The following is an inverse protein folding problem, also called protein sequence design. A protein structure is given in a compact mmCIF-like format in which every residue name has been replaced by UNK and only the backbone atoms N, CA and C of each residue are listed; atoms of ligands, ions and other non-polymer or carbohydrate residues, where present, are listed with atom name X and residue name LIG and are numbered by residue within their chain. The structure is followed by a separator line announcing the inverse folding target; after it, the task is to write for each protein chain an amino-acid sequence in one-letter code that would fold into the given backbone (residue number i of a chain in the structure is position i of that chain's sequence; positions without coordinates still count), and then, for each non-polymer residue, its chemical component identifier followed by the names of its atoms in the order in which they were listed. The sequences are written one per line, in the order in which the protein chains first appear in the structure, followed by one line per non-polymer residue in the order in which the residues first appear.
data_IF_620711343594
#
_entry.id   IF_620711343594
#
_cell.length_a   1.000
_cell.length_b   1.000
_cell.length_c   1.000
_cell.angle_alpha   90.00
_cell.angle_beta   90.00
_cell.angle_gamma   90.00
#
_symmetry.space_group_name_H-M   'P 1'
#
loop_
_entity.id
_entity.type
_entity.pdbx_description
1 polymer ?
#
# COMPACT_ATOMS: atom_id res chain seq x y z
N UNK A 1 -17.69 35.38 9.37
CA UNK A 1 -18.77 34.75 8.82
C UNK A 1 -17.66 33.46 8.56
N UNK A 2 -17.83 32.48 9.49
CA UNK A 2 -16.94 31.09 9.95
C UNK A 2 -18.01 30.04 8.46
N UNK A 3 -17.55 29.80 7.40
CA UNK A 3 -17.96 29.55 6.13
C UNK A 3 -17.92 27.70 7.14
N UNK A 4 -19.54 27.38 7.36
CA UNK A 4 -19.49 25.73 7.83
C UNK A 4 -19.20 24.93 6.56
N UNK A 5 -18.17 24.52 6.69
CA UNK A 5 -17.35 23.24 5.82
C UNK A 5 -18.52 22.12 5.88
N UNK A 6 -19.09 21.74 6.50
CA UNK A 6 -19.90 20.63 6.82
C UNK A 6 -21.11 21.04 5.48
N UNK A 7 -22.29 22.20 5.94
CA UNK A 7 -23.31 22.26 5.08
C UNK A 7 -22.95 22.38 3.36
N UNK A 8 -21.51 23.25 3.13
CA UNK A 8 -20.91 23.30 1.81
C UNK A 8 -20.93 22.32 1.21
N UNK A 9 -20.12 20.81 2.03
CA UNK A 9 -19.91 19.41 1.21
C UNK A 9 -21.25 19.12 1.38
N UNK A 10 -22.30 19.39 1.95
CA UNK A 10 -23.71 18.45 2.45
C UNK A 10 -24.81 18.91 0.57
N UNK A 11 -24.23 19.75 0.46
CA UNK A 11 -25.09 20.34 -0.75
C UNK A 11 -24.70 20.22 -1.62
N UNK A 12 -23.32 19.95 -2.07
CA UNK A 12 -22.41 19.20 -3.12
C UNK A 12 -22.80 17.69 -3.29
N UNK A 13 -22.67 17.23 -1.98
CA UNK A 13 -23.09 15.60 -1.98
C UNK A 13 -24.71 15.24 -2.21
N UNK A 14 -25.82 16.32 -2.02
CA UNK A 14 -27.00 15.53 -2.40
C UNK A 14 -27.24 16.05 -3.98
N UNK A 15 -26.30 16.98 -4.81
CA UNK A 15 -26.35 16.61 -6.28
C UNK A 15 -25.53 15.70 -6.66
N UNK A 16 -25.10 14.82 -5.64
CA UNK A 16 -24.15 14.19 -6.21
C UNK A 16 -22.68 14.10 -7.38
N UNK A 17 -22.36 15.26 -6.42
CA UNK A 17 -20.76 15.95 -7.62
C UNK A 17 -19.84 16.21 -6.01
N UNK A 18 -18.90 16.20 -6.13
CA UNK A 18 -17.84 16.57 -5.42
C UNK A 18 -17.39 18.35 -5.44
N UNK A 19 -16.66 18.87 -4.70
CA UNK A 19 -16.34 20.28 -4.74
C UNK A 19 -15.24 20.38 -5.74
N UNK A 20 -14.45 19.43 -5.74
CA UNK A 20 -13.51 19.06 -6.96
C UNK A 20 -13.98 18.73 -8.47
N UNK A 21 -15.05 18.55 -8.60
CA UNK A 21 -16.23 18.26 -10.05
C UNK A 21 -15.88 16.54 -9.74
N UNK A 22 -15.37 16.01 -9.02
CA UNK A 22 -15.37 14.46 -9.66
C UNK A 22 -17.16 14.02 -9.03
N UNK A 23 -17.06 13.00 -9.26
CA UNK A 23 -18.60 12.24 -8.84
C UNK A 23 -18.06 11.30 -7.93
N UNK A 24 -19.52 10.80 -6.89
CA UNK A 24 -19.05 10.09 -6.02
C UNK A 24 -17.95 8.32 -6.08
N UNK A 25 -17.86 7.78 -7.26
CA UNK A 25 -17.29 6.65 -7.59
C UNK A 25 -15.90 6.77 -7.77
N UNK A 26 -15.42 8.38 -8.56
CA UNK A 26 -14.44 8.31 -9.18
C UNK A 26 -13.10 8.62 -8.73
N UNK A 27 -12.10 8.09 -9.00
CA UNK A 27 -10.78 7.87 -8.06
C UNK A 27 -9.87 9.03 -8.48
N UNK A 28 -8.72 9.39 -7.73
CA UNK A 28 -8.21 10.30 -8.62
C UNK A 28 -7.11 9.69 -8.97
N UNK A 29 -6.37 10.18 -9.86
CA UNK A 29 -5.04 9.87 -11.24
C UNK A 29 -3.81 9.30 -9.80
N UNK A 30 -3.82 8.16 -10.52
CA UNK A 30 -2.93 6.90 -10.01
C UNK A 30 -1.44 7.21 -10.21
N UNK A 31 -0.59 7.70 -9.58
CA UNK A 31 0.72 7.28 -10.29
C UNK A 31 1.91 6.62 -10.09
N UNK A 32 2.46 5.45 -10.32
CA UNK A 32 3.30 4.66 -9.84
C UNK A 32 4.76 4.91 -10.45
N UNK A 33 5.60 5.16 -9.49
CA UNK A 33 7.21 4.92 -10.05
C UNK A 33 7.88 3.86 -9.25
N UNK A 34 8.20 2.90 -9.56
CA UNK A 34 8.85 1.51 -9.01
C UNK A 34 10.16 2.20 -9.06
N UNK A 35 11.23 1.83 -7.85
CA UNK A 35 12.67 1.73 -8.26
C UNK A 35 13.35 3.09 -7.85
N UNK A 36 12.57 3.96 -7.36
CA UNK A 36 12.92 5.15 -7.12
C UNK A 36 14.04 5.50 -5.81
N UNK A 37 14.42 4.89 -5.29
CA UNK A 37 15.31 4.70 -4.78
C UNK A 37 16.59 3.70 -4.78
N UNK A 38 17.50 3.57 -5.19
CA UNK A 38 18.40 2.86 -5.36
C UNK A 38 19.42 2.48 -4.43
N UNK A 39 19.27 2.61 -3.13
CA UNK A 39 20.14 1.94 -1.90
C UNK A 39 19.03 1.04 -1.23
N UNK A 40 17.49 0.91 -1.45
CA UNK A 40 17.17 0.03 -1.33
C UNK A 40 16.80 -0.73 -2.16
N UNK A 41 16.45 -2.75 -1.30
CA UNK A 41 16.66 -3.64 -2.23
C UNK A 41 15.37 -3.95 -3.42
N UNK A 42 14.02 -3.08 -2.46
CA UNK A 42 12.91 -2.72 -3.05
C UNK A 42 12.54 -1.37 -2.73
N UNK A 43 11.83 -0.38 -3.75
CA UNK A 43 11.66 0.33 -3.65
C UNK A 43 10.18 0.84 -4.62
N UNK A 44 9.03 1.84 -4.17
CA UNK A 44 8.49 2.09 -5.17
C UNK A 44 7.78 3.58 -4.72
N UNK A 45 7.34 4.51 -5.16
CA UNK A 45 6.57 5.98 -5.05
C UNK A 45 5.24 5.79 -6.05
N UNK A 46 4.64 6.57 -4.97
CA UNK A 46 2.73 6.30 -5.67
C UNK A 46 2.19 7.30 -5.04
N UNK A 47 1.95 8.34 -6.17
CA UNK A 47 1.33 9.25 -6.09
C UNK A 47 -0.38 9.12 -6.44
N UNK A 48 -0.95 9.57 -5.31
CA UNK A 48 -2.56 9.43 -5.96
C UNK A 48 -2.97 10.84 -5.66
N UNK A 49 -3.69 11.69 -6.52
CA UNK A 49 -3.88 12.93 -6.34
C UNK A 49 -2.81 13.78 -5.85
N UNK A 50 -2.93 14.55 -5.29
CA UNK A 50 -2.07 15.18 -4.08
C UNK A 50 -1.23 14.41 -3.19
N UNK A 51 -1.94 13.15 -2.60
CA UNK A 51 -1.23 12.03 -1.59
C UNK A 51 -0.26 11.20 -2.24
N UNK A 52 1.00 11.62 -1.80
CA UNK A 52 2.37 10.98 -1.53
C UNK A 52 2.96 10.07 -0.91
N UNK A 53 3.28 8.60 -0.99
CA UNK A 53 4.20 7.76 0.09
C UNK A 53 4.87 7.04 -1.20
N UNK A 54 6.18 7.03 -0.32
CA UNK A 54 6.91 6.19 -0.84
C UNK A 54 7.32 5.21 0.30
N UNK A 55 7.27 3.83 -0.29
CA UNK A 55 7.98 2.54 0.48
C UNK A 55 8.96 2.08 0.03
N UNK A 56 9.97 2.04 0.98
CA UNK A 56 11.69 1.48 0.63
C UNK A 56 10.96 0.11 1.14
N UNK A 57 12.08 -0.96 0.95
CA UNK A 57 12.00 -2.08 1.09
C UNK A 57 13.69 -2.58 1.65
N UNK A 58 13.88 -3.12 2.71
CA UNK A 58 15.14 -3.70 3.17
C UNK A 58 15.38 -4.90 3.25
N UNK A 59 15.79 -5.18 3.13
CA UNK A 59 16.41 -7.21 3.85
C UNK A 59 17.31 -7.42 4.77
N UNK A 60 17.29 -8.12 5.96
CA UNK A 60 18.50 -8.12 7.16
C UNK A 60 18.10 -9.59 7.20
N UNK A 61 19.27 -10.24 7.20
CA UNK A 61 18.99 -11.87 8.10
C UNK A 61 19.21 -11.35 9.50
N UNK A 62 18.15 -12.63 10.07
CA UNK A 62 17.85 -12.60 11.32
C UNK A 62 18.19 -14.53 11.71
N UNK A 63 17.74 -15.08 13.39
CA UNK A 63 18.11 -16.37 13.44
C UNK A 63 16.27 -16.40 13.85
N UNK A 64 15.55 -17.13 13.17
CA UNK A 64 14.02 -17.60 13.33
C UNK A 64 13.96 -17.75 14.78
N UNK A 65 12.76 -17.49 15.30
CA UNK A 65 12.24 -18.24 16.63
C UNK A 65 11.96 -20.10 16.43
N UNK A 66 12.78 -19.92 17.43
CA UNK A 66 12.55 -21.66 17.88
C UNK A 66 11.15 -22.34 17.82
N UNK A 67 9.66 -21.27 18.10
CA UNK A 67 8.71 -21.93 17.54
C UNK A 67 7.98 -21.98 16.21
N UNK A 68 9.02 -21.45 15.20
CA UNK A 68 8.82 -21.26 13.92
C UNK A 68 9.89 -21.37 13.02
N UNK A 69 10.89 -22.42 13.16
CA UNK A 69 12.12 -22.46 12.72
C UNK A 69 11.87 -22.35 11.51
N UNK A 70 10.97 -22.04 10.02
CA UNK A 70 11.13 -22.20 8.99
C UNK A 70 10.09 -20.76 8.31
N UNK A 71 9.97 -19.55 9.25
CA UNK A 71 9.51 -18.85 9.09
C UNK A 71 10.19 -17.34 8.68
N UNK A 72 10.03 -16.84 7.89
CA UNK A 72 10.78 -15.51 8.15
C UNK A 72 9.83 -14.22 8.71
N UNK A 73 10.54 -13.12 8.55
CA UNK A 73 9.69 -12.13 9.53
C UNK A 73 9.40 -10.62 8.28
N UNK A 74 8.11 -10.30 8.44
CA UNK A 74 7.74 -9.17 7.10
C UNK A 74 7.00 -8.39 8.38
N UNK A 75 8.03 -6.97 8.20
CA UNK A 75 7.84 -5.59 9.22
C UNK A 75 7.23 -4.86 8.47
N UNK A 76 6.00 -4.52 8.36
CA UNK A 76 5.30 -2.97 7.58
C UNK A 76 5.76 -1.72 8.93
N UNK A 77 5.98 -1.01 8.12
CA UNK A 77 6.22 0.32 9.31
C UNK A 77 5.71 1.48 8.39
N UNK A 78 4.40 2.09 8.89
CA UNK A 78 4.28 3.37 8.45
C UNK A 78 4.74 4.39 9.11
N UNK A 79 5.21 5.46 8.66
CA UNK A 79 5.44 6.96 9.32
C UNK A 79 4.89 8.40 8.80
N UNK A 80 4.45 8.87 9.09
CA UNK A 80 3.78 10.01 9.23
C UNK A 80 4.55 11.13 9.57
N UNK A 81 5.53 11.66 8.86
CA UNK A 81 6.60 12.93 9.35
C UNK A 81 5.15 14.17 9.52
N UNK A 82 6.06 15.29 9.96
CA UNK A 82 5.29 16.64 10.07
C UNK A 82 5.73 17.03 8.84
N UNK A 83 6.37 16.80 7.39
CA UNK A 83 6.21 17.40 6.76
C UNK A 83 5.39 17.03 5.61
N UNK A 84 4.28 15.80 5.80
CA UNK A 84 2.94 15.22 5.01
C UNK A 84 1.67 16.13 5.61
N UNK A 85 1.77 16.71 6.45
CA UNK A 85 0.95 17.78 7.27
C UNK A 85 1.03 18.52 7.94
N UNK A 86 0.71 19.58 8.42
CA UNK A 86 0.99 19.77 10.20
C UNK A 86 -0.05 19.71 10.84
N UNK A 87 -0.64 18.93 10.28
CA UNK A 87 -1.57 18.03 12.20
C UNK A 87 -0.31 17.40 12.39
N UNK A 88 0.53 16.64 11.98
CA UNK A 88 1.38 15.66 12.53
C UNK A 88 2.69 16.54 13.45
N UNK A 89 2.71 15.85 14.41
CA UNK A 89 4.08 16.35 15.08
C UNK A 89 5.30 15.29 14.69
N UNK A 90 6.37 15.73 15.55
CA UNK A 90 7.41 15.49 15.53
C UNK A 90 7.83 14.88 16.62
N UNK A 91 8.37 13.31 17.02
CA UNK A 91 8.07 12.51 18.05
C UNK A 91 7.97 11.13 17.65
N UNK A 92 7.68 10.22 18.60
CA UNK A 92 6.61 8.84 18.19
C UNK A 92 5.86 8.59 17.47
N UNK A 93 5.77 7.55 16.87
CA UNK A 93 4.33 7.85 15.49
C UNK A 93 3.01 7.74 16.35
N UNK A 94 2.54 8.87 15.49
CA UNK A 94 1.21 9.25 16.01
C UNK A 94 -0.09 8.12 16.41
N UNK A 95 -1.05 7.83 16.69
CA UNK A 95 -2.44 7.64 16.63
C UNK A 95 -2.58 6.53 15.47
N UNK A 96 -2.70 7.26 14.45
CA UNK A 96 -3.14 7.21 13.16
C UNK A 96 -2.02 6.40 12.05
N UNK A 97 -0.59 6.57 12.60
CA UNK A 97 0.58 5.80 12.08
C UNK A 97 0.33 4.34 12.76
N UNK A 98 0.12 4.17 13.39
CA UNK A 98 0.30 3.23 14.63
C UNK A 98 -1.12 2.20 14.08
N UNK A 99 -2.07 2.56 13.80
CA UNK A 99 -2.82 2.29 13.13
C UNK A 99 -2.84 1.55 11.70
N UNK A 100 -2.74 2.59 11.18
CA UNK A 100 -1.86 2.24 9.51
C UNK A 100 -1.02 1.27 9.38
N UNK A 101 0.20 0.99 10.46
CA UNK A 101 1.11 0.04 10.61
C UNK A 101 0.10 -1.31 11.00
N UNK A 102 -0.04 -1.26 11.88
CA UNK A 102 -0.97 -2.67 12.64
C UNK A 102 -2.31 -3.07 11.35
N UNK A 103 -2.91 -2.60 10.72
CA UNK A 103 -3.91 -2.39 9.51
C UNK A 103 -2.73 -3.24 8.55
N UNK A 104 -1.85 -2.37 8.11
CA UNK A 104 -1.18 -3.03 6.92
C UNK A 104 -0.26 -4.24 7.34
N UNK A 105 0.22 -4.72 8.48
CA UNK A 105 0.18 -5.66 9.18
C UNK A 105 -0.51 -6.76 9.24
N UNK A 106 -1.74 -6.70 9.48
CA UNK A 106 -3.17 -7.34 9.59
C UNK A 106 -3.22 -7.93 8.10
N UNK A 107 -3.05 -7.11 6.92
CA UNK A 107 -3.47 -7.01 5.30
C UNK A 107 -2.43 -8.18 4.72
N UNK A 108 -1.13 -7.94 5.63
CA UNK A 108 -0.14 -9.02 5.05
C UNK A 108 -0.54 -10.44 5.41
N UNK A 109 -0.63 -10.30 6.57
CA UNK A 109 -0.74 -11.98 7.24
C UNK A 109 -2.45 -12.71 7.01
N UNK A 110 -3.75 -11.42 6.50
CA UNK A 110 -4.65 -11.91 6.09
C UNK A 110 -4.40 -12.50 4.13
N UNK A 111 -3.85 -11.74 3.61
CA UNK A 111 -3.61 -11.99 2.19
C UNK A 111 -2.75 -13.14 2.06
N UNK A 112 -1.95 -13.19 2.61
CA UNK A 112 -0.44 -14.44 2.69
C UNK A 112 -0.01 -14.13 1.26
N UNK A 113 -0.38 -13.07 0.50
CA UNK A 113 0.88 -12.66 -0.60
C UNK A 113 2.15 -13.02 -0.57
N UNK A 114 3.34 -12.87 0.37
CA UNK A 114 3.97 -13.87 0.74
C UNK A 114 4.02 -14.33 2.05
N UNK A 115 4.77 -15.91 1.40
CA UNK A 115 4.80 -17.13 2.13
C UNK A 115 5.97 -16.82 3.01
N UNK A 116 6.28 -16.55 4.32
CA UNK A 116 7.15 -16.28 5.20
C UNK A 116 8.18 -18.18 4.92
N UNK A 117 7.67 -18.94 4.45
CA UNK A 117 8.49 -20.07 4.27
C UNK A 117 9.32 -19.58 3.12
N UNK A 118 8.85 -18.82 1.82
CA UNK A 118 9.44 -18.46 1.11
C UNK A 118 11.11 -17.64 1.14
N UNK A 119 11.25 -17.17 2.69
CA UNK A 119 12.07 -16.04 3.02
C UNK A 119 12.67 -17.24 4.14
N UNK A 120 12.68 -18.51 4.10
CA UNK A 120 13.52 -19.06 5.27
C UNK A 120 15.30 -19.52 3.89
N UNK A 121 16.07 -19.30 4.49
CA UNK A 121 17.49 -19.77 3.65
C UNK A 121 17.83 -21.06 4.07
N UNK A 122 17.96 -21.44 5.79
CA UNK A 122 17.91 -22.63 6.41
C UNK A 122 16.87 -22.71 7.76
N UNK A 123 16.68 -23.81 7.86
CA UNK A 123 15.60 -24.09 9.01
C UNK A 123 16.25 -23.97 10.64
N UNK A 124 15.79 -22.94 10.83
CA UNK A 124 16.75 -22.85 12.62
C UNK A 124 17.77 -22.01 12.73
N UNK A 125 18.35 -21.92 11.62
CA UNK A 125 19.70 -20.66 11.08
C UNK A 125 19.55 -19.52 11.02
N UNK A 126 18.69 -19.02 9.44
CA UNK A 126 18.99 -18.01 8.87
C UNK A 126 17.98 -17.69 8.23
N UNK A 127 16.88 -16.75 8.53
CA UNK A 127 15.69 -15.97 7.84
C UNK A 127 15.86 -14.59 7.13
N UNK A 128 15.38 -14.58 6.00
CA UNK A 128 14.95 -13.59 5.65
C UNK A 128 14.26 -12.45 6.90
N UNK A 129 14.60 -11.46 7.10
CA UNK A 129 13.68 -10.18 8.06
C UNK A 129 13.42 -8.91 6.64
N UNK A 130 12.05 -8.97 6.46
CA UNK A 130 11.82 -8.13 5.49
C UNK A 130 10.85 -6.82 5.80
N UNK A 131 11.59 -5.36 6.05
CA UNK A 131 11.85 -4.23 6.85
C UNK A 131 10.81 -3.41 5.41
N UNK A 132 9.33 -3.54 5.54
CA UNK A 132 8.92 -2.40 4.81
C UNK A 132 8.38 -1.57 5.40
N UNK A 133 9.50 -0.19 4.86
CA UNK A 133 9.17 1.24 5.49
C UNK A 133 8.01 2.16 4.87
N UNK A 134 7.08 2.27 5.24
CA UNK A 134 6.39 3.57 4.56
C UNK A 134 6.07 4.73 4.55
N UNK A 135 6.70 5.75 4.08
CA UNK A 135 6.80 7.18 4.61
C UNK A 135 5.71 7.98 3.67
N UNK A 136 4.54 8.46 4.46
CA UNK A 136 4.03 9.97 3.84
C UNK A 136 4.80 10.84 3.35
N UNK A 137 4.58 11.50 2.01
CA UNK A 137 5.71 12.64 1.83
C UNK A 137 4.22 13.88 1.89
N UNK A 138 3.30 13.30 1.16
CA UNK A 138 1.94 14.32 1.30
C UNK A 138 0.97 13.85 1.77
N UNK A 139 -0.14 14.47 2.80
CA UNK A 139 -1.09 13.99 3.29
C UNK A 139 -2.33 14.69 2.65
N UNK A 140 -3.28 14.15 1.14
CA UNK A 140 -4.46 14.38 0.72
C UNK A 140 -5.49 13.61 1.35
N UNK A 141 -5.58 12.73 2.19
CA UNK A 141 -6.62 11.54 2.36
C UNK A 141 -6.02 10.01 1.56
N UNK A 142 -6.82 9.10 2.47
CA UNK A 142 -6.72 8.06 1.42
C UNK A 142 -5.17 7.47 1.56
N UNK A 143 -4.57 7.23 2.67
CA UNK A 143 -2.93 7.01 2.77
C UNK A 143 -3.41 5.34 3.31
N UNK A 144 -4.20 4.64 3.36
CA UNK A 144 -4.14 3.31 3.11
C UNK A 144 -3.80 2.52 2.02
N UNK A 145 -4.72 3.08 1.18
CA UNK A 145 -5.02 2.86 0.16
C UNK A 145 -3.36 2.92 -0.96
N UNK A 146 -3.09 4.05 -0.85
CA UNK A 146 -2.02 4.64 -1.42
C UNK A 146 -0.49 3.96 -0.74
N UNK A 147 -0.95 3.64 0.58
CA UNK A 147 0.43 2.56 1.02
C UNK A 147 0.58 1.05 0.59
N UNK A 148 -0.80 0.32 0.43
CA UNK A 148 -1.03 -0.61 0.12
C UNK A 148 -0.54 -1.14 -0.93
N UNK A 149 -0.74 -0.08 -2.26
CA UNK A 149 -0.12 -0.14 -3.54
C UNK A 149 1.27 -0.10 -3.63
N UNK A 150 1.72 1.04 -2.81
CA UNK A 150 2.96 1.55 -2.71
C UNK A 150 3.81 -0.03 -2.72
N UNK A 151 3.28 -0.33 -1.09
CA UNK A 151 4.00 -2.07 -0.59
C UNK A 151 3.95 -2.90 -1.46
N UNK A 152 2.74 -2.96 -2.44
CA UNK A 152 3.30 -3.73 -3.66
C UNK A 152 3.95 -4.02 -5.03
N UNK A 153 3.83 -2.60 -5.08
CA UNK A 153 4.89 -2.22 -6.37
C UNK A 153 6.35 -1.95 -5.55
N UNK A 154 6.55 -2.13 -4.25
CA UNK A 154 8.16 -1.92 -3.74
C UNK A 154 8.30 -3.69 -3.93
N UNK A 155 7.66 -4.66 -3.44
CA UNK A 155 7.59 -5.38 -2.80
C UNK A 155 7.98 -6.78 -4.42
N UNK A 156 7.50 -5.53 -5.35
CA UNK A 156 7.70 -6.94 -7.15
C UNK A 156 9.06 -6.26 -7.53
N UNK A 157 9.80 -5.19 -6.63
CA UNK A 157 10.86 -4.43 -7.48
C UNK A 157 12.12 -5.15 -6.72
N UNK A 158 11.41 -5.38 -5.57
CA UNK A 158 12.84 -6.24 -4.70
C UNK A 158 13.76 -7.34 -5.20
N UNK A 159 14.60 -7.32 -5.46
CA UNK A 159 15.95 -8.32 -5.99
C UNK A 159 17.07 -8.85 -4.74
N UNK A 160 16.49 -9.76 -4.90
CA UNK A 160 17.25 -10.11 -3.54
C UNK A 160 18.81 -11.22 -4.66
N UNK A 161 20.26 -11.00 -3.77
CA UNK A 161 20.80 -11.90 -3.94
C UNK A 161 20.42 -13.24 -3.82
N UNK A 162 21.08 -14.15 -4.25
CA UNK A 162 21.29 -15.67 -4.07
C UNK A 162 22.06 -15.90 -2.84
N UNK A 163 21.61 -16.41 -1.34
CA UNK A 163 22.02 -16.78 -0.12
C UNK A 163 22.33 -18.44 -0.51
N UNK A 164 23.41 -18.72 -0.21
CA UNK A 164 24.22 -20.05 0.22
C UNK A 164 24.88 -20.27 1.24
N UNK A 165 24.60 -21.33 1.99
CA UNK A 165 25.33 -21.90 3.36
C UNK A 165 25.98 -22.53 3.14
N UNK A 166 27.48 -21.81 3.28
CA UNK A 166 28.37 -22.72 3.15
C UNK A 166 28.85 -24.19 4.00
N UNK A 167 28.76 -25.11 3.76
CA UNK A 167 28.75 -26.59 5.33
C UNK A 167 30.25 -26.47 5.63
N UNK A 168 31.04 -26.43 4.90
CA UNK A 168 32.24 -26.29 5.55
C UNK A 168 32.88 -24.92 6.46
N UNK A 169 32.13 -23.87 6.49
CA UNK A 169 32.61 -22.50 7.34
C UNK A 169 30.94 -22.10 7.97
N UNK A 170 29.69 -22.74 7.95
CA UNK A 170 29.04 -22.52 8.54
C UNK A 170 28.54 -20.79 8.52
N UNK A 171 29.30 -20.03 7.12
CA UNK A 171 28.97 -18.45 6.82
C UNK A 171 27.72 -18.52 5.50
N UNK A 172 27.23 -17.88 6.24
CA UNK A 172 26.12 -17.33 4.59
C UNK A 172 26.85 -16.79 3.89
N UNK A 173 27.14 -17.57 2.63
CA UNK A 173 27.86 -16.86 1.33
C UNK A 173 27.16 -16.21 0.66
N UNK A 174 26.76 -14.64 0.04
CA UNK A 174 25.97 -13.75 -1.19
C UNK A 174 26.70 -14.22 -1.95
N UNK A 175 25.84 -14.57 -3.12
CA UNK A 175 26.42 -14.50 -4.49
C UNK A 175 25.28 -12.74 -4.92
N UNK A 176 26.13 -12.08 -5.10
CA UNK A 176 25.67 -10.75 -5.70
C UNK A 176 25.32 -11.01 -6.98
N UNK A 177 25.68 -11.89 -7.83
CA UNK A 177 25.46 -11.74 -9.54
C UNK A 177 23.98 -12.74 -9.56
N UNK A 178 23.80 -13.33 -8.75
CA UNK A 178 22.00 -13.85 -9.14
C UNK A 178 21.53 -12.99 -8.01
N UNK A 179 20.29 -12.56 -8.81
CA UNK A 179 19.31 -11.72 -8.03
C UNK A 179 18.50 -12.70 -8.78
N UNK A 180 17.38 -12.83 -7.80
CA UNK A 180 16.37 -13.30 -7.68
C UNK A 180 15.02 -12.46 -7.04
N UNK A 181 14.19 -12.35 -8.15
CA UNK A 181 13.22 -11.76 -7.51
C UNK A 181 11.81 -12.69 -6.62
N UNK A 182 11.37 -11.47 -5.65
CA UNK A 182 10.60 -12.03 -4.52
C UNK A 182 9.27 -12.51 -5.26
N UNK A 183 9.38 -13.95 -4.74
CA UNK A 183 7.59 -14.38 -5.61
C UNK A 183 6.29 -14.24 -4.91
N UNK A 184 5.96 -12.88 -5.40
CA UNK A 184 4.41 -12.71 -4.20
C UNK A 184 2.91 -13.26 -5.55
N UNK A 185 2.40 -14.33 -4.44
CA UNK A 185 1.70 -15.15 -5.38
C UNK A 185 0.08 -14.01 -5.45
N UNK A 186 -0.17 -13.13 -4.89
CA UNK A 186 -1.54 -12.86 -5.04
C UNK A 186 -1.02 -10.45 -4.69
N UNK A 187 -2.57 -10.32 -5.13
CA UNK A 187 -2.00 -8.84 -5.27
C UNK A 187 -3.28 -8.00 -4.71
N UNK A 188 -2.64 -7.94 -3.18
CA UNK A 188 -4.55 -7.29 -2.73
C UNK A 188 -4.35 -6.08 -2.72
N UNK A 189 -5.44 -5.10 -3.39
CA UNK A 189 -5.49 -3.89 -3.14
C UNK A 189 -7.06 -3.38 -2.46
N UNK A 190 -6.39 -2.49 -1.34
CA UNK A 190 -7.05 -1.61 -0.83
C UNK A 190 -7.94 -0.53 -1.40
N UNK A 191 -9.38 -0.50 -1.48
CA UNK A 191 -10.11 0.68 -1.49
C UNK A 191 -10.64 1.34 -0.19
N UNK A 192 -10.88 2.46 -0.18
CA UNK A 192 -11.31 3.55 1.07
C UNK A 192 -12.03 4.06 0.56
N UNK A 193 -13.30 4.19 1.20
CA UNK A 193 -14.63 4.49 1.48
C UNK A 193 -14.94 5.66 2.45
N UNK A 194 -14.97 6.98 2.52
CA UNK A 194 -15.96 7.64 3.46
C UNK A 194 -17.59 7.58 3.09
N UNK A 195 -17.81 8.11 4.32
CA UNK A 195 -19.42 7.43 4.71
C UNK A 195 -19.94 9.21 5.36
N UNK A 196 -20.76 9.30 4.48
CA UNK A 196 -21.60 10.77 5.07
C UNK A 196 -23.24 10.67 5.26
N UNK A 197 -23.56 11.00 6.77
CA UNK A 197 -25.35 10.95 6.52
C UNK A 197 -25.42 9.77 6.51
N UNK A 198 -25.00 8.72 6.92
CA UNK A 198 -25.44 7.24 6.87
C UNK A 198 -25.61 6.80 5.67
N UNK A 199 -25.90 7.89 4.13
CA UNK A 199 -26.28 7.14 2.87
C UNK A 199 -25.48 7.23 2.22
N UNK A 200 -24.68 8.18 1.56
CA UNK A 200 -23.85 8.40 0.96
C UNK A 200 -22.27 7.59 1.11
N UNK A 201 -22.21 7.39 -0.18
CA UNK A 201 -20.40 6.51 0.40
C UNK A 201 -19.95 7.35 -0.73
N UNK A 202 -18.62 7.64 -0.66
CA UNK A 202 -17.95 8.79 -1.39
C UNK A 202 -16.43 7.19 -2.01
N UNK A 203 -15.70 7.21 -3.09
CA UNK A 203 -14.66 6.66 -3.06
C UNK A 203 -13.47 7.81 -3.19
N UNK A 204 -11.93 7.01 -2.38
CA UNK A 204 -10.63 7.76 -2.60
C UNK A 204 -11.16 9.13 -1.73
N UNK A 205 -11.52 9.57 -0.48
CA UNK A 205 -11.50 10.47 0.49
C UNK A 205 -10.45 11.41 0.39
N UNK A 206 -10.32 13.03 0.06
CA UNK A 206 -9.92 13.63 0.49
C UNK A 206 -9.46 14.10 1.91
N UNK A 207 -8.59 15.03 2.02
CA UNK A 207 -8.12 14.94 3.82
C UNK A 207 -9.25 15.80 4.49
N UNK A 208 -10.17 16.80 3.97
CA UNK A 208 -11.22 17.29 3.80
C UNK A 208 -12.35 16.54 4.32
N UNK A 209 -12.60 15.49 3.11
CA UNK A 209 -13.52 14.55 3.44
C UNK A 209 -13.61 13.64 4.42
N UNK A 210 -12.55 12.86 4.87
CA UNK A 210 -12.13 12.17 5.83
C UNK A 210 -12.42 12.76 7.13
N UNK A 211 -11.83 14.34 7.52
CA UNK A 211 -12.39 15.17 8.58
C UNK A 211 -13.46 15.11 8.87
N UNK A 212 -14.59 15.46 8.05
CA UNK A 212 -15.87 15.80 7.77
C UNK A 212 -16.94 14.05 7.86
N UNK A 213 -16.35 13.77 7.22
CA UNK A 213 -17.10 11.58 7.76
C UNK A 213 -17.46 11.89 8.79
N UNK A 214 -18.32 10.69 8.93
CA UNK A 214 -19.44 10.56 9.73
C UNK A 214 -18.52 9.16 10.30
N UNK A 215 -18.00 8.35 8.94
CA UNK A 215 -17.25 6.78 9.32
C UNK A 215 -16.71 6.76 7.85
N UNK A 216 -15.25 5.53 7.85
CA UNK A 216 -14.86 5.46 6.90
C UNK A 216 -14.28 4.28 7.07
N UNK A 217 -14.31 3.36 5.73
CA UNK A 217 -14.59 1.70 5.29
C UNK A 217 -13.48 1.79 4.61
N UNK A 218 -12.35 0.88 4.98
CA UNK A 218 -11.52 -0.16 3.72
C UNK A 218 -11.49 -1.20 3.13
N UNK A 219 -11.70 -1.61 2.67
CA UNK A 219 -11.95 -3.00 1.76
C UNK A 219 -10.78 -3.14 1.07
N UNK A 220 -10.13 -4.55 1.37
CA UNK A 220 -8.87 -5.16 0.51
C UNK A 220 -9.47 -6.62 -0.06
N UNK A 221 -9.08 -5.95 -1.67
CA UNK A 221 -9.73 -7.33 -2.47
C UNK A 221 -8.51 -7.86 -3.35
N UNK A 222 -8.66 -9.15 -3.68
CA UNK A 222 -7.36 -9.98 -4.32
C UNK A 222 -8.11 -9.97 -5.49
N UNK A 223 -6.79 -10.51 -6.32
CA UNK A 223 -7.11 -10.92 -7.79
C UNK A 223 -8.38 -11.76 -8.10
N UNK A 224 -8.24 -12.57 -7.05
CA UNK A 224 -9.87 -13.75 -6.94
C UNK A 224 -10.95 -13.10 -6.46
N UNK A 225 -10.72 -11.58 -6.24
CA UNK A 225 -12.27 -11.16 -6.16
C UNK A 225 -12.59 -11.97 -4.44
N UNK A 226 -11.81 -12.38 -3.94
CA UNK A 226 -12.04 -12.28 -2.52
C UNK A 226 -11.20 -11.63 -1.87
N UNK A 227 -12.19 -11.45 -0.26
CA UNK A 227 -12.33 -10.54 0.48
C UNK A 227 -11.15 -10.79 1.52
N UNK A 228 -10.10 -9.98 1.52
CA UNK A 228 -8.89 -9.99 2.37
C UNK A 228 -9.47 -9.69 3.62
N UNK A 229 -9.65 -8.23 4.02
CA UNK A 229 -9.62 -7.38 5.20
C UNK A 229 -10.75 -6.88 4.73
N UNK A 230 -11.99 -6.21 5.77
CA UNK A 230 -12.36 -5.27 6.04
C UNK A 230 -12.13 -4.12 6.98
N UNK A 231 -11.76 -2.60 6.95
CA UNK A 231 -11.40 -2.40 8.42
C UNK A 231 -12.44 -0.90 8.30
N UNK A 232 -13.18 -1.21 9.29
CA UNK A 232 -14.43 -0.03 9.70
C UNK A 232 -13.87 0.40 11.19
N UNK A 233 -12.67 1.17 11.68
CA UNK A 233 -12.37 1.99 12.93
C UNK A 233 -13.37 2.68 13.47
N UNK A 234 -14.65 3.00 13.35
CA UNK A 234 -16.04 3.15 14.13
C UNK A 234 -16.54 3.92 12.93
N UNK A 235 -17.64 5.02 13.55
CA UNK A 235 -18.49 5.95 12.78
C UNK A 235 -19.71 4.95 12.66
N UNK A 236 -20.75 5.95 11.51
CA UNK A 236 -21.95 5.43 11.20
C UNK A 236 -22.44 4.04 10.93
N UNK A 237 -23.35 3.37 11.09
CA UNK A 237 -23.75 2.03 10.80
C UNK A 237 -23.93 2.31 8.93
N UNK A 238 -23.41 0.74 8.43
CA UNK A 238 -23.41 0.79 7.21
C UNK A 238 -24.38 -0.09 6.63
N UNK A 239 -25.13 -0.58 6.03
CA UNK A 239 -26.57 -1.14 5.95
C UNK A 239 -25.50 -1.98 4.82
N UNK A 240 -25.64 -3.39 4.91
CA UNK A 240 -25.55 -4.41 4.12
C UNK A 240 -25.35 -4.41 2.73
N UNK A 241 -26.62 -4.11 2.01
CA UNK A 241 -26.78 -3.51 0.87
C UNK A 241 -25.41 -2.84 0.05
N UNK A 242 -25.35 -1.60 1.00
CA UNK A 242 -24.30 -0.59 0.59
C UNK A 242 -22.98 -1.52 0.95
N UNK A 243 -22.60 -1.94 1.57
CA UNK A 243 -21.00 -2.67 1.99
C UNK A 243 -21.01 -3.65 0.58
N UNK A 244 -22.10 -4.31 0.04
CA UNK A 244 -22.40 -4.93 -0.95
C UNK A 244 -21.89 -3.90 -2.35
N UNK A 245 -22.35 -3.41 -2.31
CA UNK A 245 -21.64 -2.24 -3.80
C UNK A 245 -20.61 -1.67 -3.60
N UNK A 246 -20.43 -1.12 -2.16
CA UNK A 246 -18.86 -0.93 -1.90
C UNK A 246 -17.79 -2.21 -2.74
N UNK A 247 -18.25 -3.37 -1.84
CA UNK A 247 -17.63 -4.49 -2.43
C UNK A 247 -16.93 -4.73 -4.05
N UNK A 248 -17.89 -4.86 -4.46
CA UNK A 248 -17.66 -4.41 -5.95
C UNK A 248 -17.65 -3.06 -6.62
N UNK A 249 -17.25 -2.27 -6.38
CA UNK A 249 -16.42 -1.06 -6.76
C UNK A 249 -15.01 -1.58 -6.08
N UNK A 250 -14.51 -1.82 -5.15
CA UNK A 250 -13.57 -2.30 -4.86
C UNK A 250 -12.63 -3.47 -5.86
N UNK A 251 -13.23 -4.32 -6.23
CA UNK A 251 -13.23 -5.71 -7.39
C UNK A 251 -13.04 -4.67 -8.65
N UNK A 252 -13.99 -3.67 -8.94
CA UNK A 252 -13.24 -2.95 -9.95
C UNK A 252 -12.40 -2.04 -10.24
N UNK A 253 -12.32 -0.96 -8.95
CA UNK A 253 -10.74 -0.53 -8.95
C UNK A 253 -9.59 -1.76 -8.77
N UNK A 254 -9.93 -2.94 -7.88
CA UNK A 254 -8.48 -3.62 -8.21
C UNK A 254 -8.29 -4.35 -9.19
N UNK A 255 -9.21 -4.29 -10.39
CA UNK A 255 -9.01 -4.83 -11.26
C UNK A 255 -7.83 -3.06 -12.32
N UNK A 256 -7.97 -2.30 -11.94
CA UNK A 256 -7.64 -1.13 -12.94
C UNK A 256 -6.47 -1.03 -12.41
N UNK A 257 -6.33 -0.89 -10.61
CA UNK A 257 -4.62 -0.72 -10.19
C UNK A 257 -4.27 -2.18 -10.72
N UNK A 258 -4.24 -3.06 -10.46
CA UNK A 258 -3.92 -4.45 -10.93
C UNK A 258 -3.16 -4.46 -12.57
N UNK A 259 -4.00 -3.64 -13.41
CA UNK A 259 -3.30 -3.15 -14.78
C UNK A 259 -2.34 -2.31 -15.02
N UNK A 260 -2.43 -1.22 -14.04
CA UNK A 260 -1.41 -0.04 -13.95
C UNK A 260 -0.07 -0.72 -13.64
N UNK A 261 -0.13 -1.64 -12.52
CA UNK A 261 1.05 -1.83 -11.85
C UNK A 261 1.76 -3.22 -12.99
N UNK A 262 0.96 -4.20 -13.36
CA UNK A 262 1.76 -4.66 -14.77
C UNK A 262 2.01 -4.25 -15.69
N UNK A 263 1.49 -2.98 -16.48
CA UNK A 263 2.00 -2.29 -17.04
C UNK A 263 3.62 -1.14 -16.70
N UNK A 264 3.58 -1.25 -15.47
CA UNK A 264 4.74 0.04 -14.87
C UNK A 264 5.73 -0.93 -14.82
N UNK A 265 5.35 -2.50 -14.26
CA UNK A 265 6.61 -3.66 -14.29
C UNK A 265 7.06 -3.55 -15.41
N UNK A 266 6.51 -4.06 -16.62
CA UNK A 266 6.71 -4.34 -18.03
C UNK A 266 7.29 -3.13 -18.67
N UNK A 267 7.19 -1.58 -18.01
CA UNK A 267 8.15 -1.10 -18.50
C UNK A 267 9.34 -0.40 -17.61
N UNK A 268 9.63 -1.08 -16.19
CA UNK A 268 10.69 -1.08 -15.74
C UNK A 268 11.47 -1.96 -15.42
N UNK A 269 11.01 -3.01 -15.99
CA UNK A 269 12.19 -4.24 -16.33
C UNK A 269 12.76 -3.83 -17.93
N UNK A 270 14.07 -3.15 -18.09
CA UNK A 270 14.64 -3.14 -19.20
C UNK A 270 14.99 -4.01 -19.85
N UNK A 271 14.58 -4.61 -21.22
CA UNK A 271 15.25 -5.63 -22.09
C UNK A 271 16.62 -5.34 -21.99
N UNK A 272 17.43 -6.17 -21.61
CA UNK A 272 19.18 -6.83 -20.65
C UNK A 272 19.57 -5.90 -22.40
N UNK A 273 19.16 -5.10 -22.97
CA UNK A 273 20.03 -3.95 -24.08
C UNK A 273 20.10 -2.71 -23.51
N UNK A 274 21.77 -1.89 -23.28
CA UNK A 274 22.00 -1.06 -22.61
C UNK A 274 21.23 0.04 -23.41
N UNK A 275 20.14 1.11 -22.97
CA UNK A 275 20.45 2.57 -22.95
C UNK A 275 19.38 3.41 -22.28
N UNK A 276 20.39 4.31 -21.40
CA UNK A 276 19.61 4.83 -19.96
C UNK A 276 18.51 5.99 -20.62
N UNK A 277 17.15 5.45 -20.79
CA UNK A 277 16.31 6.40 -20.72
C UNK A 277 15.20 7.10 -19.22
N UNK A 278 15.12 7.83 -19.55
CA UNK A 278 14.48 8.98 -18.40
C UNK A 278 13.56 8.16 -18.14
N UNK A 279 12.99 8.53 -16.81
CA UNK A 279 11.83 7.44 -15.82
C UNK A 279 10.12 7.71 -16.67
N UNK A 280 9.96 7.32 -17.84
CA UNK A 280 8.60 7.16 -18.07
C UNK A 280 7.91 7.15 -17.20
N UNK A 281 6.90 8.60 -16.83
CA UNK A 281 5.59 9.02 -16.14
C UNK A 281 4.02 7.98 -16.96
N UNK A 282 3.53 6.90 -15.96
CA UNK A 282 2.83 6.51 -16.65
C UNK A 282 1.39 7.49 -15.49
N UNK A 283 0.53 8.05 -16.69
CA UNK A 283 -0.93 8.64 -15.85
C UNK A 283 -2.17 8.29 -16.61
N UNK A 284 -3.10 8.02 -16.26
CA UNK A 284 -4.60 7.57 -16.55
C UNK A 284 -5.06 8.80 -16.73
N UNK A 285 -5.37 8.37 -17.84
CA UNK A 285 -6.18 9.48 -18.82
C UNK A 285 -5.38 11.19 -19.00
N UNK A 286 -5.81 11.42 -20.48
CA UNK A 286 -6.16 12.77 -21.19
C UNK A 286 -7.34 12.82 -20.95
#
# INVERSE_FOLDING_TARGET
RTVEPLEYYRKFLKENCRPDGRELGEFRTTTLNIGSITTADGSALVKLGNTTVVCGIKMEFAVPTVDAPNKGYVVPNVDLPPLCSSRFRPGPPGEQAQAASQFIADVIENSQFLQKEDLCIEKGKLVWVVYCDMMCLDYDGNLLDACIIALLAALKNVQLPSVSISVETGLAEVDMNQKNQLNIRKHPVATSFAIFDDTIFIVDPTAEEETLASGMATIVVDEEDRLCAVHKPGGSGASGEKLQDCIVRAQTRHREVYKLLSEVMKSVTPSTDGKQEAPKKASLYK
#
